data_IF_843996765229
#
_entry.id   IF_843996765229
#
_cell.length_a   1.000
_cell.length_b   1.000
_cell.length_c   1.000
_cell.angle_alpha   90.00
_cell.angle_beta   90.00
_cell.angle_gamma   90.00
#
_symmetry.space_group_name_H-M   'P 1'
#
loop_
_entity.id
_entity.type
_entity.pdbx_description
1 polymer ?
#
# COMPACT_ATOMS: atom_id res chain seq x y z
N UNK A 1 -0.69 -2.25 1.50
CA UNK A 1 0.65 -3.60 1.21
C UNK A 1 0.69 -3.11 -0.39
N UNK A 2 2.02 -2.79 -0.58
CA UNK A 2 3.15 -2.27 -1.71
C UNK A 2 2.74 -3.20 -2.92
N UNK A 3 3.04 -2.78 -3.72
CA UNK A 3 3.09 -3.24 -5.51
C UNK A 3 4.52 -2.59 -6.17
N UNK A 4 5.16 -3.56 -6.58
CA UNK A 4 6.16 -2.75 -7.06
C UNK A 4 6.65 -2.51 -8.60
N UNK A 5 7.13 -1.21 -8.60
CA UNK A 5 6.72 -0.66 -10.04
C UNK A 5 5.24 0.51 -9.73
N UNK A 6 4.04 0.15 -9.33
CA UNK A 6 2.97 1.07 -9.71
C UNK A 6 2.75 1.69 -8.07
N UNK A 7 2.91 1.01 -6.78
CA UNK A 7 2.61 2.04 -5.74
C UNK A 7 3.62 2.78 -4.67
N UNK A 8 4.84 1.53 -5.15
CA UNK A 8 6.41 1.97 -4.46
C UNK A 8 7.31 0.92 -5.13
N UNK A 9 8.16 1.31 -4.42
CA UNK A 9 9.50 -0.12 -5.31
C UNK A 9 10.01 -0.69 -3.79
N UNK A 10 10.09 -2.00 -4.15
CA UNK A 10 10.39 -2.65 -3.26
C UNK A 10 11.76 -2.88 -3.42
N UNK A 11 12.52 -2.69 -2.58
CA UNK A 11 14.26 -3.56 -2.04
C UNK A 11 14.49 -4.87 -1.40
N UNK A 12 15.58 -5.31 -2.09
CA UNK A 12 16.34 -6.35 -0.55
C UNK A 12 16.38 -5.99 0.46
N UNK A 13 16.13 -6.92 1.32
CA UNK A 13 16.38 -6.77 2.70
C UNK A 13 16.86 -7.00 2.91
N UNK A 14 17.59 -5.32 4.21
CA UNK A 14 18.88 -5.05 4.54
C UNK A 14 20.18 -4.62 3.53
N UNK A 15 19.51 -4.02 2.18
CA UNK A 15 20.91 -3.42 1.32
C UNK A 15 20.17 -2.15 1.43
N UNK A 16 21.40 -1.64 1.83
CA UNK A 16 21.03 0.25 2.30
C UNK A 16 21.30 0.52 1.04
N UNK A 17 22.22 0.25 -0.25
CA UNK A 17 22.56 0.53 -1.60
C UNK A 17 21.72 0.38 -2.58
N UNK A 18 20.76 -0.50 -2.58
CA UNK A 18 19.37 -0.50 -2.95
C UNK A 18 18.17 0.50 -2.89
N UNK A 19 18.28 0.47 -1.38
CA UNK A 19 17.26 1.36 -0.84
C UNK A 19 17.88 3.10 -0.93
N UNK A 20 18.92 3.86 -1.63
CA UNK A 20 19.48 4.54 -1.28
C UNK A 20 19.03 4.67 -2.96
N UNK A 21 20.15 4.28 -3.98
CA UNK A 21 19.41 3.59 -5.54
C UNK A 21 17.75 4.02 -5.76
N UNK A 22 17.33 3.59 -5.12
CA UNK A 22 15.45 3.38 -5.33
C UNK A 22 15.19 5.09 -4.58
N UNK A 23 15.82 5.57 -3.97
CA UNK A 23 15.40 6.63 -3.26
C UNK A 23 15.79 8.03 -4.60
N UNK A 24 17.36 7.96 -4.86
CA UNK A 24 17.93 8.44 -5.80
C UNK A 24 16.75 8.70 -7.53
N UNK A 25 16.79 7.59 -7.62
CA UNK A 25 15.62 7.75 -8.81
C UNK A 25 14.27 7.68 -8.70
N UNK A 26 13.54 7.92 -7.68
CA UNK A 26 12.23 8.78 -7.18
C UNK A 26 12.75 10.71 -6.87
N UNK A 27 13.66 10.33 -6.62
CA UNK A 27 14.01 12.35 -6.55
C UNK A 27 14.34 12.54 -7.69
N UNK A 28 14.69 11.70 -8.73
CA UNK A 28 15.18 12.32 -10.18
C UNK A 28 13.60 12.39 -11.33
N UNK A 29 13.08 11.65 -10.70
CA UNK A 29 11.45 11.56 -11.22
C UNK A 29 10.40 11.82 -11.12
N UNK A 30 9.94 13.17 -10.52
CA UNK A 30 8.61 13.71 -9.74
C UNK A 30 7.39 13.36 -10.74
N UNK A 31 7.02 13.65 -11.49
CA UNK A 31 6.12 12.70 -12.28
C UNK A 31 5.97 11.28 -11.52
N UNK A 32 6.70 10.24 -11.78
CA UNK A 32 6.57 8.76 -11.68
C UNK A 32 6.49 8.82 -10.19
N UNK A 33 7.26 9.72 -8.85
CA UNK A 33 7.35 9.96 -7.40
C UNK A 33 5.23 9.78 -7.21
N UNK A 34 4.68 10.90 -8.06
CA UNK A 34 3.18 11.93 -8.07
C UNK A 34 2.54 10.47 -8.48
N UNK A 35 2.66 10.31 -9.70
CA UNK A 35 2.50 8.74 -9.93
C UNK A 35 1.76 7.95 -8.75
N UNK A 36 3.07 7.16 -8.63
CA UNK A 36 2.88 6.34 -7.59
C UNK A 36 2.31 6.65 -6.06
N UNK A 37 2.40 7.92 -5.17
CA UNK A 37 1.69 8.14 -4.77
C UNK A 37 0.34 8.15 -4.12
N UNK A 38 -0.06 8.97 -5.86
CA UNK A 38 -1.65 8.69 -5.87
C UNK A 38 -2.14 7.08 -6.20
N UNK A 39 -1.58 5.94 -6.61
CA UNK A 39 -1.86 4.74 -7.06
C UNK A 39 -1.22 4.48 -5.47
N UNK A 40 -0.92 4.51 -4.72
CA UNK A 40 -0.87 4.12 -3.23
C UNK A 40 -2.12 4.60 -2.25
N UNK A 41 -2.40 5.91 -2.52
CA UNK A 41 -3.35 6.63 -1.83
C UNK A 41 -4.78 6.10 -2.34
N UNK A 42 -5.02 5.32 -3.51
CA UNK A 42 -6.61 5.03 -4.12
C UNK A 42 -5.98 3.66 -3.36
N UNK A 43 -5.39 2.68 -3.26
CA UNK A 43 -5.36 1.65 -3.15
C UNK A 43 -5.51 1.24 -1.57
N UNK A 44 -5.25 2.40 -0.93
CA UNK A 44 -5.10 2.26 0.74
C UNK A 44 -6.49 2.61 1.09
N UNK A 45 -7.28 3.51 0.30
CA UNK A 45 -8.53 3.85 0.33
C UNK A 45 -9.69 2.69 -0.28
N UNK A 46 -9.13 1.92 -0.99
CA UNK A 46 -9.77 0.64 -1.42
C UNK A 46 -9.41 -0.34 0.08
N UNK A 47 -8.41 -0.57 0.33
CA UNK A 47 -8.46 -2.27 0.97
C UNK A 47 -8.21 -2.12 2.47
N UNK A 48 -8.09 -0.50 2.92
CA UNK A 48 -8.20 -0.46 4.57
C UNK A 48 -8.67 0.17 4.93
N UNK A 49 -10.06 0.92 4.12
CA UNK A 49 -11.21 1.52 4.68
C UNK A 49 -11.49 1.05 6.04
N UNK A 50 -11.84 1.64 7.12
CA UNK A 50 -11.69 1.44 8.63
C UNK A 50 -13.65 0.62 8.60
N UNK A 51 -14.14 1.76 7.77
CA UNK A 51 -15.90 1.26 7.87
C UNK A 51 -15.73 -0.26 7.04
N UNK A 52 -14.90 -0.27 5.83
CA UNK A 52 -15.28 -1.60 5.36
C UNK A 52 -14.60 -2.91 6.02
N UNK A 53 -13.38 -2.39 6.69
CA UNK A 53 -13.03 -3.38 7.85
C UNK A 53 -13.92 -3.65 9.12
N UNK A 54 -14.23 -2.86 9.67
CA UNK A 54 -15.36 -3.07 10.79
C UNK A 54 -16.71 -3.55 10.21
N UNK A 55 -17.47 -3.39 9.31
CA UNK A 55 -18.25 -4.04 8.56
C UNK A 55 -18.28 -5.85 7.94
N UNK A 56 -16.97 -6.03 7.72
CA UNK A 56 -16.65 -7.41 7.45
C UNK A 56 -16.09 -8.33 8.60
N UNK A 57 -16.09 -7.53 9.25
CA UNK A 57 -15.51 -8.14 11.35
C UNK A 57 -16.64 -8.26 11.39
N UNK A 58 -17.73 -7.03 11.91
CA UNK A 58 -19.59 -7.48 12.30
C UNK A 58 -19.72 -8.82 11.52
N UNK A 59 -20.14 -8.61 10.23
CA UNK A 59 -20.45 -9.51 9.77
C UNK A 59 -19.69 -10.89 9.78
N UNK A 60 -18.63 -11.14 10.60
CA UNK A 60 -18.04 -12.92 10.91
C UNK A 60 -18.39 -12.81 12.19
N UNK A 61 -19.00 -12.16 12.87
CA UNK A 61 -19.19 -12.13 14.32
C UNK A 61 -20.87 -12.48 14.38
N UNK A 62 -22.15 -11.88 13.33
CA UNK A 62 -22.65 -11.81 13.45
C UNK A 62 -23.01 -13.19 12.94
N UNK A 63 -22.72 -13.97 11.95
CA UNK A 63 -22.44 -15.21 11.95
C UNK A 63 -22.61 -16.71 12.43
N UNK A 64 -21.58 -15.85 13.57
CA UNK A 64 -21.39 -17.35 14.84
C UNK A 64 -22.02 -16.94 15.82
N UNK A 65 -22.51 -15.90 15.83
CA UNK A 65 -23.61 -15.48 17.35
C UNK A 65 -25.31 -16.05 16.68
N UNK A 66 -25.37 -15.74 15.85
CA UNK A 66 -26.62 -16.51 15.21
C UNK A 66 -26.99 -17.94 14.99
N UNK A 67 -25.65 -19.13 15.46
CA UNK A 67 -25.77 -20.15 15.32
C UNK A 67 -25.47 -20.54 16.78
#
# INVERSE_FOLDING_TARGET
MVRDGDNGLLVPVRDPHALASAIERLLGDPGRRQEMGRSGRRRAEQLFDVQLIVRATLDVYDRVAAG
#
